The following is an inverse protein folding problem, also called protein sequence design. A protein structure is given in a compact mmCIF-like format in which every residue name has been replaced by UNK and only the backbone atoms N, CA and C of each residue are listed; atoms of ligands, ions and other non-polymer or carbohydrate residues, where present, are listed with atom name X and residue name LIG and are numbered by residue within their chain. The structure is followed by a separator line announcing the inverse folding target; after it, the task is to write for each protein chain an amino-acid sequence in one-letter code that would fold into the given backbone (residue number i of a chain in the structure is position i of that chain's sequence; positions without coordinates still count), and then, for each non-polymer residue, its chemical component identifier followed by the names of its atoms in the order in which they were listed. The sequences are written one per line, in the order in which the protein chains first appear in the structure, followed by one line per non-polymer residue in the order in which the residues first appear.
data_IF_935909556199
#
_entry.id   IF_935909556199
#
_cell.length_a   1.000
_cell.length_b   1.000
_cell.length_c   1.000
_cell.angle_alpha   90.00
_cell.angle_beta   90.00
_cell.angle_gamma   90.00
#
_symmetry.space_group_name_H-M   'P 1'
#
loop_
_entity.id
_entity.type
_entity.pdbx_description
1 polymer ?
#
# COMPACT_ATOMS: atom_id res chain seq x y z
N UNK A 1 14.27 5.77 19.49
CA UNK A 1 12.37 5.23 19.69
C UNK A 1 12.08 4.31 18.05
N UNK A 2 10.88 3.64 18.38
CA UNK A 2 10.59 2.94 17.77
C UNK A 2 9.90 3.74 16.31
N UNK A 3 10.00 3.02 15.38
CA UNK A 3 9.42 3.79 13.93
C UNK A 3 8.04 3.57 14.36
N UNK A 4 7.23 5.19 13.94
CA UNK A 4 5.84 4.58 14.05
C UNK A 4 5.02 3.46 13.01
N UNK A 5 4.48 2.66 13.42
CA UNK A 5 3.93 1.47 12.70
C UNK A 5 3.08 2.12 11.43
N UNK A 6 2.43 3.02 11.40
CA UNK A 6 1.50 3.43 10.54
C UNK A 6 2.07 4.52 9.35
N UNK A 7 3.57 4.80 9.56
CA UNK A 7 4.40 4.96 8.34
C UNK A 7 5.41 4.26 7.48
N UNK A 8 5.01 4.34 6.33
CA UNK A 8 5.69 3.87 5.40
C UNK A 8 6.47 4.70 3.57
N UNK A 9 7.83 4.59 4.10
CA UNK A 9 8.65 5.17 2.93
C UNK A 9 8.40 4.79 1.59
N UNK A 10 8.15 5.43 0.53
CA UNK A 10 8.18 5.26 -1.07
C UNK A 10 9.09 6.28 -1.42
N UNK A 11 10.14 6.13 -2.10
CA UNK A 11 11.18 7.26 -2.56
C UNK A 11 11.55 8.20 -1.57
N UNK A 12 11.58 7.65 -0.60
CA UNK A 12 12.01 8.79 0.49
C UNK A 12 10.57 9.78 0.55
N UNK A 13 9.71 9.10 -0.07
CA UNK A 13 8.42 10.13 0.70
C UNK A 13 7.58 9.54 2.00
N UNK A 14 6.90 10.12 3.03
CA UNK A 14 6.73 9.33 4.14
C UNK A 14 5.10 9.33 3.91
N UNK A 15 4.77 7.93 3.82
CA UNK A 15 2.93 7.83 3.48
C UNK A 15 2.88 7.71 4.85
N UNK A 16 1.97 8.02 5.46
CA UNK A 16 0.60 7.52 6.38
C UNK A 16 -0.49 6.68 6.16
N UNK A 17 -0.27 5.49 6.93
CA UNK A 17 -1.45 4.71 6.58
C UNK A 17 -2.61 5.01 7.70
N UNK A 18 -3.58 4.71 7.31
CA UNK A 18 -4.73 5.16 8.15
C UNK A 18 -5.73 4.24 7.98
N UNK A 19 -6.43 3.78 9.07
CA UNK A 19 -7.24 2.49 8.62
C UNK A 19 -8.49 3.51 9.96
N UNK A 20 -9.74 3.71 8.66
CA UNK A 20 -10.76 4.00 9.12
C UNK A 20 -11.53 3.57 8.71
N UNK A 21 -13.09 3.64 8.89
CA UNK A 21 -14.30 3.01 8.36
C UNK A 21 -15.05 3.89 7.46
N UNK A 22 -14.32 5.57 7.60
CA UNK A 22 -14.69 6.36 6.58
C UNK A 22 -13.56 7.36 6.18
N UNK A 23 -13.75 7.37 5.08
CA UNK A 23 -12.60 8.36 4.23
C UNK A 23 -13.29 8.96 3.05
N UNK A 24 -12.82 10.22 2.86
CA UNK A 24 -12.89 11.16 1.27
C UNK A 24 -12.26 10.53 0.49
N UNK A 25 -12.82 9.96 -0.65
CA UNK A 25 -12.47 10.00 -1.76
C UNK A 25 -13.24 10.74 -2.42
N UNK A 26 -13.13 10.63 -3.87
CA UNK A 26 -13.71 11.45 -4.78
C UNK A 26 -15.04 11.30 -4.60
N UNK A 27 -15.64 10.02 -5.17
CA UNK A 27 -17.08 10.02 -5.23
C UNK A 27 -17.75 9.58 -4.03
N UNK A 28 -17.32 9.77 -3.18
CA UNK A 28 -18.03 8.74 -1.68
C UNK A 28 -18.45 7.64 -2.42
N UNK A 29 -17.39 6.58 -2.77
CA UNK A 29 -17.30 5.41 -2.75
C UNK A 29 -17.86 4.78 -2.08
N UNK A 30 -18.70 4.24 -1.60
CA UNK A 30 -18.41 3.21 -0.36
C UNK A 30 -18.42 1.39 -0.51
N UNK A 31 -17.72 1.29 -2.08
CA UNK A 31 -17.12 0.28 -2.28
C UNK A 31 -16.44 0.45 -2.67
N UNK A 32 -15.24 1.46 -1.79
CA UNK A 32 -13.72 1.49 -1.90
C UNK A 32 -13.13 1.04 -0.79
N UNK A 33 -12.51 -0.42 -0.63
CA UNK A 33 -12.05 -1.13 0.48
C UNK A 33 -10.30 0.15 0.68
N UNK A 34 -10.23 0.75 0.15
CA UNK A 34 -8.61 2.10 0.07
C UNK A 34 -8.45 2.79 -0.98
N UNK A 35 -7.83 3.58 -0.42
CA UNK A 35 -7.78 4.61 -1.38
C UNK A 35 -6.27 5.62 -1.14
N UNK A 36 -5.57 5.72 -2.30
CA UNK A 36 -3.94 6.33 -2.21
C UNK A 36 -4.21 7.95 -2.34
N UNK A 37 -3.79 8.91 -1.83
CA UNK A 37 -3.94 9.74 -1.62
C UNK A 37 -2.72 10.80 -1.85
N UNK A 38 -2.26 10.63 -3.35
CA UNK A 38 -0.85 11.07 -3.43
C UNK A 38 -0.48 12.70 -2.60
N UNK A 39 -1.33 13.23 -2.97
CA UNK A 39 -0.46 15.02 -2.32
C UNK A 39 -0.93 14.77 -1.10
N UNK A 40 -1.13 14.03 -0.59
CA UNK A 40 -0.75 14.49 1.26
C UNK A 40 0.09 13.19 2.10
N UNK A 41 -0.09 11.89 0.88
CA UNK A 41 0.65 10.84 0.86
C UNK A 41 -0.11 10.25 2.29
N UNK A 42 -1.16 9.84 2.29
CA UNK A 42 -1.86 9.29 2.79
C UNK A 42 -2.40 7.90 2.19
N UNK A 43 -2.36 6.89 2.84
CA UNK A 43 -3.22 5.61 2.27
C UNK A 43 -4.32 5.41 3.30
N UNK A 44 -5.31 4.97 2.87
CA UNK A 44 -6.68 4.53 3.46
C UNK A 44 -7.09 3.22 3.29
N UNK A 45 -7.57 2.05 4.57
CA UNK A 45 -7.68 1.17 4.34
C UNK A 45 -8.77 1.08 5.28
N UNK A 46 -9.73 0.35 4.64
CA UNK A 46 -11.24 0.44 5.55
C UNK A 46 -11.19 -0.26 6.15
N UNK A 47 -11.47 0.28 7.88
CA UNK A 47 -11.33 -0.76 9.25
C UNK A 47 -12.33 -1.98 9.42
N UNK A 48 -13.34 -1.83 8.43
CA UNK A 48 -14.25 -3.28 8.20
C UNK A 48 -13.58 -4.45 7.94
N UNK A 49 -12.66 -4.34 6.77
CA UNK A 49 -11.90 -5.32 6.35
C UNK A 49 -11.78 -6.50 7.22
N UNK A 50 -11.78 -7.97 6.79
CA UNK A 50 -10.73 -9.05 7.63
C UNK A 50 -9.16 -8.49 7.77
N UNK A 51 -8.27 -9.13 8.71
CA UNK A 51 -6.90 -8.61 8.67
C UNK A 51 -6.60 -8.91 7.29
N UNK A 52 -6.80 -10.21 6.56
CA UNK A 52 -6.50 -11.01 5.21
C UNK A 52 -6.38 -9.56 4.63
N UNK A 53 -7.76 -9.06 3.89
CA UNK A 53 -7.82 -8.42 3.09
C UNK A 53 -7.38 -7.06 3.50
N UNK A 54 -7.20 -6.38 4.69
CA UNK A 54 -6.49 -5.40 5.17
C UNK A 54 -4.91 -5.13 4.11
N UNK A 55 -4.69 -6.42 4.66
CA UNK A 55 -3.04 -6.47 4.22
C UNK A 55 -3.30 -6.12 2.51
N UNK A 56 -4.03 -7.46 2.08
CA UNK A 56 -3.83 -7.10 0.62
C UNK A 56 -4.12 -5.92 0.01
N UNK A 57 -5.03 -5.10 0.61
CA UNK A 57 -5.35 -3.47 0.15
C UNK A 57 -4.16 -2.91 0.17
N UNK A 58 -3.63 -2.98 1.45
CA UNK A 58 -2.30 -2.43 1.71
C UNK A 58 -1.60 -2.31 0.46
N UNK A 59 -1.36 -3.88 0.15
CA UNK A 59 -0.05 -3.87 -0.96
C UNK A 59 -0.75 -3.17 -2.17
N UNK A 60 -2.29 -3.42 -2.36
CA UNK A 60 -2.67 -2.66 -3.93
C UNK A 60 -2.28 -1.31 -3.91
N UNK A 61 -2.42 -0.32 -2.85
CA UNK A 61 -2.42 0.60 -2.37
C UNK A 61 -1.17 1.56 -2.71
N UNK A 62 -0.31 0.37 -1.98
CA UNK A 62 1.03 1.00 -1.88
C UNK A 62 1.89 0.92 -3.32
N UNK A 63 1.05 -0.40 -4.24
CA UNK A 63 1.21 -0.43 -5.40
C UNK A 63 1.65 1.22 -6.09
N UNK A 64 0.00 1.53 -6.01
CA UNK A 64 -0.23 3.26 -6.45
C UNK A 64 0.62 3.95 -6.10
N UNK A 65 1.15 3.65 -5.11
CA UNK A 65 2.16 4.73 -4.13
C UNK A 65 3.18 4.87 -5.13
N UNK A 66 3.69 3.56 -5.32
CA UNK A 66 5.20 3.19 -5.75
C UNK A 66 5.16 3.49 -7.09
N UNK A 67 4.24 3.54 -8.00
CA UNK A 67 4.06 3.53 -9.24
C UNK A 67 4.12 5.32 -9.50
N UNK A 68 3.35 6.23 -8.84
CA UNK A 68 3.17 7.16 -8.87
C UNK A 68 4.60 8.01 -8.47
N UNK A 69 5.47 7.41 -7.53
CA UNK A 69 6.55 8.17 -6.95
C UNK A 69 7.58 7.80 -8.04
N UNK A 70 7.39 6.91 -8.89
CA UNK A 70 8.25 6.35 -10.02
C UNK A 70 7.93 6.97 -11.01
N UNK A 71 6.59 8.05 -11.41
CA UNK A 71 6.49 8.95 -12.28
C UNK A 71 5.49 8.63 -13.08
N UNK A 72 4.72 7.48 -12.86
CA UNK A 72 3.79 7.44 -13.54
C UNK A 72 2.35 7.85 -13.42
N UNK A 73 1.98 8.89 -13.89
CA UNK A 73 1.03 9.77 -13.56
C UNK A 73 -0.44 8.66 -14.30
N UNK A 74 -0.54 8.27 -15.57
CA UNK A 74 -1.61 7.24 -15.34
C UNK A 74 -1.25 5.76 -15.18
N UNK A 75 -1.86 4.97 -14.40
CA UNK A 75 -1.96 4.05 -13.85
C UNK A 75 -2.66 2.99 -14.27
N UNK A 76 -2.72 2.06 -14.96
CA UNK A 76 -3.46 0.94 -15.49
C UNK A 76 -3.92 0.12 -14.44
N UNK A 77 -5.59 0.40 -13.96
CA UNK A 77 -5.59 -0.89 -12.86
C UNK A 77 -5.54 -2.80 -12.63
N UNK A 78 -5.97 -2.69 -13.87
CA UNK A 78 -5.92 -3.96 -14.44
C UNK A 78 -4.54 -4.75 -13.92
N UNK A 79 -3.64 -3.66 -14.77
CA UNK A 79 -1.86 -4.47 -13.84
C UNK A 79 -1.81 -3.96 -12.80
N UNK A 80 -2.24 -2.87 -11.91
CA UNK A 80 -2.10 -2.55 -10.37
C UNK A 80 -2.75 -3.97 -9.58
N UNK A 81 -4.28 -4.37 -10.12
CA UNK A 81 -4.66 -5.54 -9.76
C UNK A 81 -3.83 -6.74 -9.11
N UNK A 82 -3.30 -7.19 -11.26
CA UNK A 82 -2.77 -8.37 -10.81
C UNK A 82 -1.40 -8.22 -10.18
N UNK A 83 -0.59 -7.05 -10.42
CA UNK A 83 0.55 -7.08 -9.92
C UNK A 83 0.22 -7.01 -8.36
N UNK A 84 -0.09 -6.50 -7.72
CA UNK A 84 -0.70 -6.73 -6.05
C UNK A 84 -0.93 -7.60 -5.47
N UNK A 85 -1.92 -8.42 -6.31
CA UNK A 85 -1.83 -9.75 -5.59
C UNK A 85 -0.74 -10.40 -5.62
N UNK A 86 -0.35 -10.83 -6.80
CA UNK A 86 0.74 -11.69 -6.92
C UNK A 86 1.94 -11.15 -5.80
N UNK A 87 2.44 -9.82 -6.02
CA UNK A 87 3.61 -9.19 -4.72
C UNK A 87 3.15 -9.25 -3.59
N UNK A 88 1.63 -9.41 -3.78
CA UNK A 88 1.35 -9.73 -1.66
C UNK A 88 2.22 -11.33 -1.19
N UNK A 89 1.44 -12.18 -2.18
CA UNK A 89 1.96 -13.82 -2.03
C UNK A 89 2.96 -13.62 -2.06
N UNK A 90 4.28 -12.89 -3.04
CA UNK A 90 5.66 -13.02 -2.77
C UNK A 90 6.18 -13.00 -1.17
N UNK A 91 5.68 -11.49 -1.00
CA UNK A 91 5.84 -11.12 0.39
C UNK A 91 5.57 -11.82 1.63
N UNK A 92 4.34 -12.47 1.50
CA UNK A 92 3.44 -13.29 2.59
C UNK A 92 4.71 -14.70 2.77
N UNK A 93 4.87 -15.45 1.68
CA UNK A 93 5.58 -16.78 1.47
C UNK A 93 7.08 -16.60 1.26
N UNK A 94 7.86 -15.06 1.58
CA UNK A 94 8.90 -14.89 1.51
C UNK A 94 9.54 -14.32 2.63
N UNK A 95 9.30 -14.14 3.87
CA UNK A 95 9.36 -12.79 4.70
C UNK A 95 11.05 -13.04 4.68
N UNK A 96 11.40 -14.18 5.49
CA UNK A 96 12.83 -14.40 5.68
C UNK A 96 14.07 -13.74 4.84
N UNK A 97 14.15 -14.48 3.64
CA UNK A 97 14.70 -14.41 2.49
C UNK A 97 14.72 -12.69 2.10
N UNK A 98 13.33 -12.21 1.64
CA UNK A 98 13.89 -10.64 1.16
C UNK A 98 14.28 -10.34 2.32
N UNK A 99 13.83 -10.40 3.94
CA UNK A 99 14.77 -9.23 4.72
C UNK A 99 16.34 -9.84 4.86
N UNK A 100 16.29 -10.97 4.81
CA UNK A 100 17.61 -11.39 4.89
C UNK A 100 18.62 -10.76 3.64
N UNK A 101 17.75 -10.99 2.42
CA UNK A 101 18.81 -10.51 1.61
C UNK A 101 19.30 -9.20 1.25
N UNK A 102 18.18 -8.30 1.99
CA UNK A 102 18.68 -6.79 2.16
C UNK A 102 19.40 -6.18 3.39
N UNK A 103 19.60 -7.31 4.05
CA UNK A 103 20.55 -6.86 5.21
C UNK A 103 22.16 -7.66 4.82
N UNK A 104 22.41 -8.68 3.90
CA UNK A 104 23.56 -9.18 3.42
C UNK A 104 24.21 -8.91 2.37
N UNK A 105 23.52 -8.69 1.54
CA UNK A 105 23.81 -7.49 0.45
C UNK A 105 24.05 -6.78 0.53
N UNK A 106 23.57 -5.62 1.43
CA UNK A 106 24.03 -4.46 1.37
C UNK A 106 25.18 -4.09 2.18
#
# INVERSE_FOLDING_TARGET
MPEAKNKIKVCGMTYTLKIQEHFKAYDDDRNLWGYCDYEQQIIYIRESLSEQKKKQVLIHELTHAILHEAGYKEQDEDLVNRFSIILHQVVIDNPNVLVFSLFVLN
#
